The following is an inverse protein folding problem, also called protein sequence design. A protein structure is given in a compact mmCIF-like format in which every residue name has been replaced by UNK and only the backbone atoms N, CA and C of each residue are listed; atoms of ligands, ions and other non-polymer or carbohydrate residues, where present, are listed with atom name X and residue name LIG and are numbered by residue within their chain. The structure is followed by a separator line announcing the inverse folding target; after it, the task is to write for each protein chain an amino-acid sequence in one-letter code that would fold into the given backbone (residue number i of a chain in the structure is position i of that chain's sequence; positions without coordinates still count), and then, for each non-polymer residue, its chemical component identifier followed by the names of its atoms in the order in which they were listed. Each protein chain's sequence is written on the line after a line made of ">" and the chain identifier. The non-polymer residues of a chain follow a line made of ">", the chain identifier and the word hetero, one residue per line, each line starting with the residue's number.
data_IF_688285713291
#
_entry.id   IF_688285713291
#
_cell.length_a   1.000
_cell.length_b   1.000
_cell.length_c   1.000
_cell.angle_alpha   90.00
_cell.angle_beta   90.00
_cell.angle_gamma   90.00
#
_symmetry.space_group_name_H-M   'P 1'
#
loop_
_entity.id
_entity.type
_entity.pdbx_description
1 polymer ?
#
# COMPACT_ATOMS: atom_id res chain seq x y z
N UNK A 1 -11.45 -12.47 -8.57
CA UNK A 1 -10.81 -12.18 -9.61
C UNK A 1 -9.75 -12.43 -9.78
N UNK A 2 -9.04 -12.75 -10.15
CA UNK A 2 -6.94 -12.44 -10.37
C UNK A 2 -6.76 -11.13 -10.61
N UNK A 3 -6.00 -10.57 -9.32
CA UNK A 3 -5.90 -9.38 -8.87
C UNK A 3 -4.71 -9.03 -10.14
N UNK A 4 -4.72 -7.71 -10.90
CA UNK A 4 -4.07 -7.10 -11.71
C UNK A 4 -3.48 -5.94 -11.36
N UNK A 5 -2.14 -6.13 -12.02
CA UNK A 5 -0.74 -4.66 -11.39
C UNK A 5 -0.84 -3.93 -12.53
N UNK A 6 0.01 -2.91 -12.59
CA UNK A 6 0.45 -1.99 -13.23
C UNK A 6 1.58 -2.74 -13.70
N UNK A 7 2.53 -3.64 -13.76
CA UNK A 7 3.56 -4.25 -14.37
C UNK A 7 3.29 -5.57 -14.68
N UNK A 8 1.66 -5.86 -14.49
CA UNK A 8 1.09 -6.94 -14.59
C UNK A 8 -0.18 -7.19 -15.94
N UNK A 9 -0.10 -5.86 -16.87
CA UNK A 9 -0.77 -5.27 -17.77
C UNK A 9 -1.11 -6.33 -18.67
N UNK A 10 -1.92 -6.95 -19.38
CA UNK A 10 -1.80 -7.74 -20.60
C UNK A 10 -1.30 -6.54 -22.08
N UNK A 11 -0.30 -7.34 -22.74
CA UNK A 11 0.63 -6.99 -23.69
C UNK A 11 -0.56 -5.92 -25.22
N UNK A 12 -1.97 -6.25 -24.61
CA UNK A 12 -2.75 -6.18 -26.00
C UNK A 12 -3.10 -4.72 -26.10
N UNK A 13 -3.02 -4.46 -24.23
CA UNK A 13 -3.99 -3.36 -23.50
C UNK A 13 -2.27 -1.97 -23.78
N UNK A 14 -1.34 -2.43 -24.10
CA UNK A 14 -0.23 -1.50 -24.37
C UNK A 14 0.81 -1.14 -25.78
N UNK A 15 -0.77 -1.38 -26.49
CA UNK A 15 -0.37 -1.44 -28.09
C UNK A 15 0.09 0.04 -28.44
N UNK A 16 -0.45 1.19 -27.77
CA UNK A 16 -0.53 2.14 -27.89
C UNK A 16 1.66 2.76 -27.43
N UNK A 17 1.59 2.04 -26.33
CA UNK A 17 3.12 1.71 -25.50
C UNK A 17 4.11 1.09 -26.96
N UNK A 18 4.14 0.18 -26.90
CA UNK A 18 4.57 -0.56 -28.16
C UNK A 18 4.99 0.27 -29.41
N UNK A 19 4.39 1.10 -29.60
CA UNK A 19 4.75 2.36 -31.15
C UNK A 19 6.17 3.21 -30.44
N UNK A 20 5.83 3.23 -29.25
CA UNK A 20 6.82 4.25 -28.49
C UNK A 20 8.02 3.75 -27.90
N UNK A 21 8.87 2.84 -28.56
CA UNK A 21 9.75 2.03 -28.25
C UNK A 21 10.85 1.86 -26.99
N UNK A 22 11.34 3.40 -26.94
CA UNK A 22 11.73 3.83 -25.29
C UNK A 22 10.82 3.43 -24.08
N UNK A 23 9.66 3.69 -24.74
CA UNK A 23 8.73 3.99 -23.35
C UNK A 23 8.53 2.80 -23.01
N UNK A 24 7.78 1.58 -24.11
CA UNK A 24 8.21 0.32 -23.53
C UNK A 24 8.59 0.02 -23.51
N UNK A 25 10.52 -0.21 -23.83
CA UNK A 25 11.03 -0.83 -23.16
C UNK A 25 11.81 -0.40 -21.87
N UNK A 26 11.32 0.70 -21.11
CA UNK A 26 11.31 1.67 -19.50
C UNK A 26 10.17 0.17 -19.46
N UNK A 27 9.16 0.59 -19.47
CA UNK A 27 8.03 -0.44 -19.19
C UNK A 27 8.50 -1.85 -18.51
N UNK A 28 8.90 -2.64 -20.11
CA UNK A 28 9.66 -3.89 -19.72
C UNK A 28 10.54 -4.18 -18.57
N UNK A 29 11.49 -2.75 -18.47
CA UNK A 29 12.28 -3.17 -17.10
C UNK A 29 11.95 -3.09 -15.72
N UNK A 30 11.12 -2.01 -15.94
CA UNK A 30 9.87 -2.20 -14.41
C UNK A 30 9.26 -3.34 -14.46
N UNK A 31 8.92 -3.75 -15.30
CA UNK A 31 7.92 -5.53 -15.12
C UNK A 31 9.20 -6.27 -14.86
N UNK A 32 10.31 -6.25 -15.55
CA UNK A 32 11.35 -7.34 -14.91
C UNK A 32 11.54 -7.46 -13.55
N UNK A 33 11.68 -6.28 -12.75
CA UNK A 33 12.32 -5.93 -11.86
C UNK A 33 11.10 -6.45 -10.77
N UNK A 34 9.99 -5.81 -11.01
CA UNK A 34 8.83 -6.32 -10.14
C UNK A 34 8.78 -7.90 -10.18
N UNK A 35 9.17 -8.27 -11.05
CA UNK A 35 8.79 -9.81 -11.28
C UNK A 35 9.89 -10.79 -10.63
N UNK A 36 11.22 -9.85 -10.67
CA UNK A 36 12.61 -10.57 -9.97
C UNK A 36 12.27 -10.27 -8.75
N UNK A 37 11.45 -9.58 -8.01
CA UNK A 37 11.18 -9.42 -6.97
C UNK A 37 9.77 -10.06 -5.86
N UNK A 38 8.98 -10.32 -7.02
CA UNK A 38 7.95 -11.33 -6.81
C UNK A 38 8.91 -13.17 -6.51
N UNK A 39 9.42 -13.01 -7.51
CA UNK A 39 10.17 -14.51 -7.50
C UNK A 39 10.97 -14.69 -6.41
N UNK A 40 11.81 -13.71 -5.57
CA UNK A 40 12.93 -13.72 -4.72
C UNK A 40 12.05 -12.58 -3.78
N UNK A 41 10.81 -12.49 -3.33
CA UNK A 41 10.46 -12.31 -2.61
C UNK A 41 10.68 -12.66 -1.11
N UNK A 42 10.98 -14.06 -0.67
CA UNK A 42 11.57 -14.70 0.38
C UNK A 42 12.96 -14.03 0.95
N UNK A 43 13.69 -13.63 -0.04
CA UNK A 43 15.07 -13.24 0.25
C UNK A 43 15.78 -11.96 0.68
N UNK A 44 14.14 -11.04 0.54
CA UNK A 44 14.84 -9.78 0.74
C UNK A 44 13.32 -9.45 2.22
N UNK A 45 14.07 -8.33 2.77
CA UNK A 45 13.19 -8.05 3.89
C UNK A 45 11.36 -7.41 3.61
N UNK A 46 10.62 -7.71 4.46
CA UNK A 46 9.29 -7.61 3.74
C UNK A 46 9.16 -5.86 3.71
N UNK A 47 9.35 -5.15 4.32
CA UNK A 47 9.75 -3.49 4.26
C UNK A 47 10.30 -3.32 2.38
N UNK A 48 11.34 -3.28 2.65
CA UNK A 48 12.24 -3.29 1.37
C UNK A 48 11.46 -3.89 0.18
N UNK A 49 10.78 -4.94 0.38
CA UNK A 49 9.89 -5.66 -1.11
C UNK A 49 8.55 -4.62 -1.23
N UNK A 50 8.17 -4.32 -0.59
CA UNK A 50 6.81 -3.66 -0.75
C UNK A 50 7.07 -1.83 -1.19
N UNK A 51 8.58 -1.08 0.02
CA UNK A 51 9.11 -0.11 -0.57
C UNK A 51 9.08 -0.21 -2.32
N UNK A 52 10.02 -1.33 -2.88
CA UNK A 52 10.67 -1.75 -4.10
C UNK A 52 9.55 -1.54 -4.73
N UNK A 53 8.42 -2.72 -4.75
CA UNK A 53 7.60 -2.38 -5.55
C UNK A 53 6.23 -1.06 -5.54
N UNK A 54 5.79 -0.19 -4.69
CA UNK A 54 5.16 0.78 -4.55
C UNK A 54 6.46 1.58 -5.48
N UNK A 55 7.40 1.91 -5.70
CA UNK A 55 8.60 2.53 -6.32
C UNK A 55 7.91 2.11 -7.85
N UNK A 56 7.99 1.25 -8.18
CA UNK A 56 7.97 0.44 -9.47
C UNK A 56 6.57 0.62 -10.22
N UNK A 57 5.50 0.96 -9.08
CA UNK A 57 3.84 0.49 -9.22
C UNK A 57 3.70 2.57 -9.70
N UNK A 58 3.96 3.43 -8.83
CA UNK A 58 3.99 4.88 -9.36
C UNK A 58 4.79 5.21 -10.87
N UNK A 59 6.61 4.98 -11.14
CA UNK A 59 6.77 4.74 -12.19
C UNK A 59 6.12 4.35 -13.30
N UNK A 60 5.17 3.20 -13.25
CA UNK A 60 4.71 2.22 -14.38
C UNK A 60 2.98 3.75 -14.48
N UNK A 61 2.79 3.94 -13.10
CA UNK A 61 1.94 4.86 -13.27
C UNK A 61 1.43 6.05 -14.24
N UNK A 62 2.94 6.98 -13.59
CA UNK A 62 3.18 7.71 -14.77
C UNK A 62 3.86 7.58 -15.78
N UNK A 63 3.91 6.76 -16.49
CA UNK A 63 3.91 5.91 -17.85
C UNK A 63 3.11 6.05 -18.14
N UNK A 64 1.98 5.46 -17.37
CA UNK A 64 0.67 5.64 -18.45
C UNK A 64 0.28 6.59 -18.02
N UNK A 65 0.34 7.67 -17.30
CA UNK A 65 -0.66 9.02 -17.61
C UNK A 65 -0.37 9.52 -18.62
N UNK A 66 1.70 9.97 -18.85
CA UNK A 66 1.89 10.30 -19.39
C UNK A 66 2.40 9.92 -21.34
N UNK A 67 1.78 8.51 -21.55
CA UNK A 67 1.29 7.80 -22.46
C UNK A 67 0.13 8.60 -22.93
N UNK A 68 -1.13 8.33 -21.88
CA UNK A 68 -2.34 8.94 -22.40
C UNK A 68 -2.71 10.50 -22.62
N UNK A 69 -2.04 10.96 -21.93
CA UNK A 69 -2.37 12.48 -22.29
C UNK A 69 -1.93 12.96 -23.69
N UNK A 70 -3.34 13.54 -24.04
CA UNK A 70 -3.48 13.58 -25.62
C UNK A 70 -2.56 14.58 -26.49
N UNK A 71 -2.21 15.73 -25.27
CA UNK A 71 -1.22 16.99 -25.84
C UNK A 71 -0.24 16.83 -25.29
N UNK A 72 0.62 15.61 -24.96
CA UNK A 72 1.52 15.27 -24.66
C UNK A 72 2.85 15.70 -25.59
N UNK A 73 3.48 17.06 -25.62
CA UNK A 73 4.44 17.81 -26.86
C UNK A 73 6.22 17.16 -26.02
N UNK A 74 6.44 16.31 -24.98
CA UNK A 74 7.05 15.57 -24.46
C UNK A 74 8.19 14.50 -25.33
N UNK A 75 9.13 14.53 -25.90
CA UNK A 75 9.81 13.24 -26.09
C UNK A 75 10.14 12.38 -25.66
N UNK A 76 10.05 10.58 -25.70
CA UNK A 76 10.00 9.57 -25.07
C UNK A 76 11.15 10.10 -23.87
N UNK A 77 11.92 10.65 -24.22
CA UNK A 77 13.31 10.87 -23.21
C UNK A 77 13.05 11.88 -21.93
N UNK A 78 12.22 13.20 -22.26
CA UNK A 78 11.94 13.86 -21.62
C UNK A 78 10.71 13.11 -20.57
N UNK A 79 9.26 12.11 -20.76
CA UNK A 79 9.40 11.66 -20.10
C UNK A 79 9.51 11.02 -19.36
N UNK A 80 10.79 10.25 -19.76
CA UNK A 80 11.32 9.22 -18.79
C UNK A 80 12.02 9.78 -17.83
N UNK A 81 12.72 11.05 -18.16
CA UNK A 81 12.83 12.17 -17.06
C UNK A 81 12.24 12.44 -15.78
N UNK A 82 11.48 12.76 -16.60
CA UNK A 82 9.82 13.67 -15.80
C UNK A 82 9.73 12.51 -14.66
N UNK A 83 9.26 10.76 -15.16
CA UNK A 83 9.14 10.33 -14.22
C UNK A 83 10.04 9.95 -13.54
N UNK A 84 10.95 9.87 -13.41
CA UNK A 84 12.73 9.65 -12.44
C UNK A 84 12.32 11.10 -11.47
N UNK A 85 12.35 12.06 -11.88
CA UNK A 85 12.41 13.06 -10.88
C UNK A 85 11.10 13.24 -10.07
N UNK A 86 9.75 13.02 -10.73
CA UNK A 86 8.29 13.45 -10.00
C UNK A 86 8.39 12.22 -9.25
N UNK A 87 8.41 10.76 -9.93
CA UNK A 87 7.35 10.24 -8.82
C UNK A 87 7.73 9.69 -7.41
N UNK A 88 8.73 10.28 -6.87
CA UNK A 88 8.54 10.38 -5.49
C UNK A 88 7.57 11.53 -5.11
N UNK A 89 7.69 12.69 -5.55
CA UNK A 89 6.34 13.81 -5.37
C UNK A 89 4.70 13.29 -5.22
N UNK A 90 4.70 12.76 -6.76
CA UNK A 90 3.33 12.60 -7.11
C UNK A 90 2.95 11.13 -5.69
N UNK A 91 3.68 10.09 -5.76
CA UNK A 91 3.38 9.26 -4.83
C UNK A 91 2.48 9.78 -3.72
N UNK A 92 3.33 10.48 -3.01
CA UNK A 92 2.59 11.47 -1.61
C UNK A 92 1.59 12.52 -1.88
N UNK A 93 1.47 13.21 -3.10
CA UNK A 93 0.45 13.67 -3.39
C UNK A 93 -0.77 13.14 -3.82
N UNK A 94 -0.84 11.78 -4.03
CA UNK A 94 -1.81 10.98 -4.21
C UNK A 94 -2.64 10.08 -3.20
N UNK A 95 -2.23 10.46 -1.74
CA UNK A 95 -2.31 9.92 -0.75
C UNK A 95 -3.34 10.38 0.71
N UNK A 96 -3.91 10.30 1.05
CA UNK A 96 -4.13 11.30 2.50
C UNK A 96 -2.83 10.94 2.74
N UNK A 97 -2.82 12.63 3.86
CA UNK A 97 -1.85 12.46 5.05
C UNK A 97 -1.81 12.01 5.73
N UNK A 98 -1.04 10.67 6.27
CA UNK A 98 -0.80 10.21 7.38
C UNK A 98 -1.22 10.53 8.59
N UNK A 99 -2.28 11.05 9.64
CA UNK A 99 -2.63 11.38 10.84
C UNK A 99 -1.53 11.51 11.96
N UNK A 100 -0.05 10.91 11.89
CA UNK A 100 1.51 10.56 12.55
C UNK A 100 2.81 9.96 11.42
N UNK A 101 3.72 10.71 12.16
CA UNK A 101 4.89 9.90 11.69
C UNK A 101 5.13 8.52 11.96
N UNK A 102 4.39 7.46 12.89
CA UNK A 102 4.55 6.30 13.24
C UNK A 102 3.43 5.43 11.91
N UNK A 103 2.39 5.94 11.48
CA UNK A 103 2.14 5.37 10.65
C UNK A 103 2.30 5.65 8.88
N UNK A 104 3.03 6.90 8.83
CA UNK A 104 3.84 7.35 7.33
C UNK A 104 5.11 6.72 7.43
N UNK A 105 5.81 6.36 8.41
CA UNK A 105 7.09 5.29 8.56
C UNK A 105 6.73 3.95 8.51
N UNK A 106 6.10 3.24 9.11
CA UNK A 106 5.77 1.72 9.21
C UNK A 106 4.49 1.17 8.03
N UNK A 107 3.29 1.89 7.47
CA UNK A 107 2.25 1.51 6.63
C UNK A 107 2.97 0.93 5.18
N UNK A 108 2.36 -0.15 4.62
CA UNK A 108 2.32 -0.35 3.53
C UNK A 108 1.90 0.41 1.93
N UNK A 109 1.08 1.76 2.70
CA UNK A 109 0.47 2.39 1.92
C UNK A 109 1.68 3.82 1.82
N UNK A 110 2.58 4.20 2.21
CA UNK A 110 3.50 4.67 2.50
C UNK A 110 4.70 4.94 2.51
N UNK A 111 4.75 3.63 2.37
CA UNK A 111 6.52 2.85 2.47
C UNK A 111 7.27 3.14 1.14
N UNK A 112 7.54 4.45 0.31
CA UNK A 112 8.59 4.42 -0.89
C UNK A 112 9.62 4.42 -1.02
N UNK A 113 10.61 5.07 0.51
CA UNK A 113 12.04 4.82 0.59
C UNK A 113 11.77 3.63 2.25
N UNK A 114 13.20 3.39 2.21
CA UNK A 114 13.62 2.98 3.53
C UNK A 114 13.74 3.51 4.51
N UNK A 115 12.82 3.55 5.43
CA UNK A 115 13.55 4.27 6.97
C UNK A 115 13.56 2.64 8.44
N UNK A 116 12.35 1.87 7.45
CA UNK A 116 12.02 0.68 8.76
C UNK A 116 12.63 -0.58 8.00
N UNK A 117 13.09 -1.28 9.75
CA UNK A 117 12.90 -2.80 9.83
C UNK A 117 11.33 -3.24 9.85
N UNK A 118 10.56 -2.99 10.27
CA UNK A 118 9.02 -3.05 10.97
C UNK A 118 7.76 -2.40 10.46
N UNK A 119 6.70 -2.87 10.23
CA UNK A 119 5.45 -2.80 9.77
C UNK A 119 4.71 -2.58 10.74
N UNK A 120 3.43 -2.14 10.50
CA UNK A 120 2.76 -1.64 11.18
C UNK A 120 2.13 -2.27 12.69
N UNK A 121 2.31 -3.67 12.01
CA UNK A 121 2.04 -4.86 12.87
C UNK A 121 2.96 -5.53 13.88
N UNK A 122 4.17 -4.77 13.44
CA UNK A 122 4.99 -5.30 14.60
C UNK A 122 5.39 -4.38 15.55
N UNK A 123 4.98 -3.23 15.74
CA UNK A 123 4.77 -2.20 16.72
C UNK A 123 4.43 -2.30 18.01
N UNK A 124 5.15 -2.08 19.34
CA UNK A 124 4.89 -2.17 20.68
C UNK A 124 3.13 -1.15 20.71
N UNK A 125 2.09 -1.80 19.88
CA UNK A 125 0.62 -0.94 20.72
C UNK A 125 0.56 -0.82 22.15
N UNK A 126 0.56 -2.28 22.98
CA UNK A 126 0.69 -1.99 24.31
C UNK A 126 1.27 -0.97 24.98
N UNK A 127 2.12 -0.23 24.44
CA UNK A 127 2.98 0.91 24.96
C UNK A 127 2.50 2.29 24.17
N UNK A 128 1.67 1.99 23.38
CA UNK A 128 1.29 3.17 22.14
C UNK A 128 0.06 3.30 23.26
N UNK A 129 -0.83 2.33 23.48
CA UNK A 129 -2.14 2.69 24.49
C UNK A 129 -1.86 3.46 25.51
N UNK A 130 -0.51 3.22 25.95
CA UNK A 130 -0.54 3.77 27.79
C UNK A 130 0.00 5.46 27.21
N UNK A 131 0.80 5.66 26.46
CA UNK A 131 0.89 7.42 25.97
C UNK A 131 -0.45 7.95 25.52
N UNK A 132 -1.67 7.37 24.87
CA UNK A 132 -2.87 7.83 24.49
C UNK A 132 -3.29 7.91 25.62
N UNK A 133 -3.37 7.84 26.22
CA UNK A 133 -4.19 8.21 28.10
C UNK A 133 -5.74 7.26 27.74
N UNK A 134 -5.58 6.06 27.36
CA UNK A 134 -6.60 4.83 27.72
C UNK A 134 -6.83 4.83 28.92
N UNK A 135 -7.69 5.19 30.07
CA UNK A 135 -7.83 5.23 30.95
C UNK A 135 -8.50 3.98 31.79
N UNK A 136 -9.29 3.34 31.22
CA UNK A 136 -9.53 2.15 31.24
C UNK A 136 -9.22 0.57 30.83
N UNK A 137 -8.66 -0.15 32.12
CA UNK A 137 -7.86 -1.14 31.75
C UNK A 137 -8.67 -2.19 31.06
N UNK A 138 -10.13 -2.41 31.10
CA UNK A 138 -10.82 -3.40 30.27
C UNK A 138 -11.12 -3.50 28.44
N UNK A 139 -11.70 -2.06 28.47
CA UNK A 139 -10.93 -1.39 26.68
C UNK A 139 -9.48 -2.03 26.61
N UNK A 140 -8.46 -1.70 27.45
CA UNK A 140 -7.14 -1.68 27.16
C UNK A 140 -6.92 -3.18 26.12
N UNK A 141 -7.11 -4.22 27.21
CA UNK A 141 -7.18 -5.33 26.62
C UNK A 141 -7.85 -6.26 25.68
N UNK A 142 -9.08 -5.57 25.54
CA UNK A 142 -9.42 -6.03 24.14
C UNK A 142 -9.20 -5.68 22.84
N UNK A 143 -8.52 -4.00 22.66
CA UNK A 143 -7.98 -3.60 22.08
C UNK A 143 -6.72 -4.43 22.09
N UNK A 144 -5.97 -4.88 22.80
CA UNK A 144 -4.54 -5.05 22.82
C UNK A 144 -4.89 -6.92 21.99
N UNK A 145 -5.94 -7.37 22.43
CA UNK A 145 -6.04 -8.82 21.74
C UNK A 145 -5.94 -9.00 20.33
N UNK A 146 -7.11 -7.62 19.49
CA UNK A 146 -7.66 -7.63 18.70
C UNK A 146 -6.45 -7.20 17.46
N UNK A 147 -4.91 -6.42 17.96
CA UNK A 147 -4.42 -6.01 17.60
C UNK A 147 -2.96 -7.37 17.38
N UNK A 148 -2.67 -8.09 18.19
CA UNK A 148 -2.17 -9.51 18.78
C UNK A 148 -2.41 -10.43 17.76
N UNK A 149 -3.97 -10.42 17.21
CA UNK A 149 -4.45 -11.49 16.15
C UNK A 149 -4.02 -10.96 15.20
N UNK A 150 -3.91 -9.77 14.67
CA UNK A 150 -3.68 -9.07 13.20
C UNK A 150 -2.01 -9.34 13.35
N UNK A 151 -1.47 -8.91 14.29
CA UNK A 151 0.21 -9.39 14.44
C UNK A 151 0.43 -10.69 13.66
N UNK A 152 -0.24 -11.49 14.82
CA UNK A 152 0.09 -13.44 14.51
C UNK A 152 -0.52 -13.89 12.97
N UNK A 153 -1.37 -12.79 12.31
CA UNK A 153 -1.65 -13.06 11.11
C UNK A 153 -0.82 -12.63 9.86
N UNK A 154 -0.60 -11.72 10.67
CA UNK A 154 0.44 -10.86 9.56
C UNK A 154 1.82 -12.09 9.50
N UNK A 155 2.24 -12.02 10.44
CA UNK A 155 3.79 -13.10 10.66
C UNK A 155 3.27 -14.28 9.74
N UNK A 156 1.96 -15.01 10.06
CA UNK A 156 2.16 -16.67 9.75
C UNK A 156 1.88 -16.53 7.97
N UNK A 157 1.64 -15.31 7.39
CA UNK A 157 1.25 -14.73 6.26
C UNK A 157 2.40 -14.80 5.51
N UNK A 158 3.39 -13.63 5.89
CA UNK A 158 4.85 -13.36 5.44
C UNK A 158 5.68 -14.58 5.46
N UNK A 159 5.62 -15.43 6.42
CA UNK A 159 6.09 -17.13 6.57
C UNK A 159 5.80 -17.95 5.56
N UNK A 160 4.95 -17.60 4.98
CA UNK A 160 4.30 -18.14 3.94
C UNK A 160 3.79 -17.56 2.52
N UNK A 161 4.85 -16.75 2.44
CA UNK A 161 5.03 -15.70 1.08
C UNK A 161 6.12 -16.62 0.05
N UNK A 162 5.29 -16.34 -1.07
CA UNK A 162 6.21 -16.96 -2.10
C UNK A 162 5.51 -16.43 -3.68
N UNK A 163 6.43 -17.27 -4.23
CA UNK A 163 5.88 -16.34 -6.00
C UNK A 163 5.09 -16.98 -6.16
N UNK A 164 4.19 -18.32 -5.80
CA UNK A 164 2.51 -18.64 -5.99
C UNK A 164 1.63 -18.18 -4.79
N UNK A 165 2.04 -17.81 -3.85
CA UNK A 165 1.00 -16.98 -2.58
C UNK A 165 1.25 -15.58 -3.11
N UNK A 166 2.25 -15.19 -3.53
CA UNK A 166 2.01 -13.48 -3.07
C UNK A 166 0.91 -12.56 -3.22
N UNK A 167 0.09 -12.91 -4.80
CA UNK A 167 -0.70 -11.83 -4.80
C UNK A 167 -1.93 -12.06 -4.22
N UNK A 168 -2.14 -13.57 -3.62
CA UNK A 168 -2.69 -13.59 -2.09
C UNK A 168 -2.87 -13.09 -1.04
N UNK A 169 -1.62 -13.34 -0.56
CA UNK A 169 -1.44 -13.10 0.59
C UNK A 169 -0.79 -11.29 0.71
N UNK A 170 -0.06 -10.73 -0.06
CA UNK A 170 -0.14 -8.74 -0.46
C UNK A 170 -1.70 -8.51 -0.12
N UNK A 171 -2.32 -8.80 -0.53
CA UNK A 171 -3.76 -8.35 -0.47
C UNK A 171 -4.22 -8.56 1.10
N UNK A 172 -4.17 -9.47 1.60
CA UNK A 172 -4.36 -9.61 3.18
C UNK A 172 -3.52 -9.01 3.99
N UNK A 173 -2.46 -9.04 4.00
CA UNK A 173 -1.20 -7.95 4.43
C UNK A 173 -1.75 -6.51 4.61
N UNK A 174 -1.81 -6.15 2.89
CA UNK A 174 -2.92 -4.73 3.14
C UNK A 174 -3.76 -4.76 3.89
N UNK A 175 -4.76 -5.57 4.02
CA UNK A 175 -5.97 -4.85 4.23
C UNK A 175 -5.90 -5.36 5.94
N UNK A 176 -4.50 -6.25 6.40
CA UNK A 176 -4.44 -6.11 7.88
C UNK A 176 -3.37 -4.80 8.30
N UNK A 177 -2.73 -3.89 7.60
CA UNK A 177 -2.08 -2.92 6.89
C UNK A 177 -2.95 -2.02 7.62
N UNK A 178 -4.26 -2.03 7.12
CA UNK A 178 -5.50 -0.90 7.34
C UNK A 178 -5.94 -1.17 8.74
N UNK A 179 -5.99 -2.31 9.10
CA UNK A 179 -6.63 -2.40 9.93
C UNK A 179 -5.65 -2.15 11.23
N UNK A 180 -4.20 -2.25 11.51
CA UNK A 180 -3.34 -1.92 12.33
C UNK A 180 -3.44 0.02 12.37
N UNK A 181 -3.40 0.41 11.51
CA UNK A 181 -3.43 1.85 11.26
C UNK A 181 -4.51 2.54 12.03
N UNK A 182 -5.39 2.10 11.61
CA UNK A 182 -7.20 2.62 11.86
C UNK A 182 -6.41 1.92 13.77
N UNK A 183 -6.45 1.03 14.46
CA UNK A 183 -6.66 0.88 15.89
C UNK A 183 -4.78 1.60 16.54
N UNK A 184 -4.22 1.84 15.64
CA UNK A 184 -2.92 2.70 16.37
C UNK A 184 -3.45 3.97 16.07
N UNK A 185 -4.59 4.50 14.96
CA UNK A 185 -5.18 6.21 15.10
C UNK A 185 -5.89 6.30 16.43
N UNK A 186 -6.43 5.36 16.54
CA UNK A 186 -7.81 5.24 17.63
C UNK A 186 -6.90 5.41 19.24
N UNK A 187 -5.50 4.38 19.23
CA UNK A 187 -4.82 4.35 20.56
C UNK A 187 -4.40 5.86 20.30
N UNK A 188 -4.19 6.61 19.38
CA UNK A 188 -3.21 7.75 19.60
C UNK A 188 -4.06 8.78 19.26
N UNK A 189 -5.24 8.87 19.14
CA UNK A 189 -5.48 10.31 19.02
C UNK A 189 -7.24 10.17 20.19
N UNK A 190 -7.07 9.16 20.83
CA UNK A 190 -8.60 9.36 21.71
C UNK A 190 -8.20 10.40 23.08
N UNK A 191 -8.24 11.49 22.46
CA UNK A 191 -9.03 12.82 23.47
C UNK A 191 -10.54 12.34 23.90
N UNK A 192 -10.36 11.56 25.19
CA UNK A 192 -12.15 12.03 25.28
C UNK A 192 -13.00 11.21 24.41
N UNK A 193 -12.96 10.38 23.98
CA UNK A 193 -13.95 9.46 23.09
C UNK A 193 -14.96 9.04 23.93
N UNK A 194 -16.11 9.49 23.90
CA UNK A 194 -17.07 8.82 24.22
C UNK A 194 -17.73 7.40 23.78
N UNK A 195 -17.03 7.07 22.68
CA UNK A 195 -17.33 5.35 22.00
C UNK A 195 -16.80 4.33 23.00
N UNK A 196 -17.47 3.47 23.28
CA UNK A 196 -17.02 1.84 23.80
C UNK A 196 -15.89 1.24 22.80
N UNK A 197 -15.41 0.32 23.44
CA UNK A 197 -14.45 -0.54 22.20
C UNK A 197 -14.81 -1.19 21.27
N UNK A 198 -15.96 -1.84 21.50
CA UNK A 198 -16.92 -2.42 20.85
C UNK A 198 -17.72 -1.79 19.53
N UNK A 199 -17.95 -0.06 19.77
CA UNK A 199 -18.26 0.66 18.76
C UNK A 199 -16.95 1.21 18.27
N UNK A 200 -15.84 1.33 18.92
CA UNK A 200 -15.04 1.55 18.11
C UNK A 200 -14.23 0.36 16.63
N UNK A 201 -14.03 -1.27 17.58
CA UNK A 201 -14.47 -1.99 16.47
C UNK A 201 -15.22 -2.04 15.61
N UNK A 202 -16.19 -1.63 15.40
CA UNK A 202 -17.63 -1.87 14.68
C UNK A 202 -17.20 -0.91 13.82
N UNK A 203 -16.93 0.77 13.93
CA UNK A 203 -16.42 1.74 13.55
C UNK A 203 -15.05 0.96 12.21
N UNK A 204 -14.20 0.62 13.11
CA UNK A 204 -13.00 0.06 12.39
C UNK A 204 -13.21 -0.97 11.25
N UNK A 205 -14.59 -1.61 11.56
CA UNK A 205 -15.33 -2.45 10.49
C UNK A 205 -16.01 -2.24 9.14
N UNK A 206 -16.36 -0.80 9.47
CA UNK A 206 -17.28 -0.19 8.74
C UNK A 206 -16.33 0.75 8.09
N UNK A 207 -15.27 1.48 8.07
CA UNK A 207 -14.38 2.24 7.77
C UNK A 207 -13.68 1.41 6.67
N UNK A 208 -13.45 0.16 7.00
CA UNK A 208 -12.38 -0.84 6.17
C UNK A 208 -13.58 -1.07 5.00
N UNK A 209 -14.45 -1.80 5.15
CA UNK A 209 -15.62 -1.86 4.39
C UNK A 209 -15.96 -0.52 3.76
N UNK A 210 -16.18 0.53 3.91
CA UNK A 210 -16.15 1.80 2.97
C UNK A 210 -14.68 2.43 2.36
N UNK A 211 -13.76 2.30 3.20
CA UNK A 211 -12.35 2.32 1.94
C UNK A 211 -12.66 1.22 0.46
N UNK A 212 -13.22 -0.28 1.30
CA UNK A 212 -13.21 -1.54 0.58
C UNK A 212 -14.39 -0.93 -0.75
N UNK A 213 -15.13 0.18 -0.38
CA UNK A 213 -16.32 0.34 -0.89
C UNK A 213 -16.30 1.59 -1.93
N UNK A 214 -16.00 2.72 -1.41
CA UNK A 214 -15.47 3.80 -2.37
C UNK A 214 -14.21 4.01 -3.21
N UNK A 215 -12.79 2.93 -2.67
CA UNK A 215 -11.43 2.66 -3.44
C UNK A 215 -12.15 1.97 -4.19
N UNK A 216 -13.10 1.11 -4.77
CA UNK A 216 -12.92 0.07 -5.60
C UNK A 216 -14.36 0.10 -6.64
N UNK A 217 -15.07 1.04 -6.16
CA UNK A 217 -16.33 1.07 -7.34
C UNK A 217 -16.14 2.64 -7.60
N UNK A 218 -15.74 3.45 -6.97
CA UNK A 218 -15.60 5.13 -7.90
C UNK A 218 -14.38 5.20 -8.78
N UNK A 219 -14.85 4.76 -9.84
CA UNK A 219 -13.75 4.75 -11.23
C UNK A 219 -13.49 5.98 -11.51
N UNK A 220 -12.71 6.33 -11.55
CA UNK A 220 -12.37 8.24 -12.23
C UNK A 220 -10.91 8.38 -12.70
N UNK A 221 -10.00 7.48 -13.01
CA UNK A 221 -9.03 6.73 -13.71
C UNK A 221 -9.27 5.38 -14.55
N UNK A 222 -8.91 5.38 -15.72
CA UNK A 222 -8.98 3.87 -15.95
C UNK A 222 -8.31 2.57 -15.37
N UNK A 223 -6.99 3.04 -14.61
CA UNK A 223 -6.26 2.46 -14.25
C UNK A 223 -5.92 2.06 -12.59
N UNK A 224 -6.15 3.15 -11.94
CA UNK A 224 -6.38 3.31 -9.89
C UNK A 224 -6.51 1.67 -9.81
N UNK A 225 -7.39 1.15 -10.08
CA UNK A 225 -7.59 -0.29 -10.12
C UNK A 225 -6.29 -1.72 -9.84
N UNK A 226 -5.33 -0.79 -10.72
CA UNK A 226 -4.29 -1.66 -11.19
C UNK A 226 -3.02 -1.14 -9.87
N UNK A 227 -2.81 0.08 -9.19
CA UNK A 227 -2.30 0.54 -8.30
C UNK A 227 -1.97 -0.68 -7.05
N UNK A 228 -1.01 -1.45 -6.71
CA UNK A 228 -0.40 -2.26 -5.64
C UNK A 228 -1.10 -1.93 -4.60
N UNK A 229 -1.63 -0.36 -3.81
CA UNK A 229 -1.64 -0.23 -2.81
C UNK A 229 -3.19 0.05 -2.89
N UNK A 230 -3.57 -0.25 -4.41
CA UNK A 230 -5.19 -0.58 -3.92
C UNK A 230 -6.09 -2.17 -4.36
N UNK A 231 -5.34 -2.94 -3.75
CA UNK A 231 -5.33 -4.31 -4.22
C UNK A 231 -6.45 -4.79 -2.78
N UNK A 232 -6.98 -4.33 -2.22
CA UNK A 232 -7.81 -5.01 -0.50
C UNK A 232 -8.71 -5.54 -1.82
#
# INVERSE_FOLDING_TARGET
>A
MKKQYYWNIPDNLLNSLKQRKKLYSFYKNEQNKARELVENCQSVLFPELVASLNKIDERIKLLIFYQNLEDCELSEEEIITVIEREYFVTFYETIEEPTTEIISSHSMYYLLQQPTKEMLWDLDFSNMLKQGQLVDLMDYQKLTKCYQKLQNQAKNLIEKLNKETFYTFYSQLLLIDCQCKLLIEEALLKEESLMTVDECLTAIKQEIRKIHFEQFKYQHYLFEDLSLRYQV
#
